data_IF_524778820400
#
_entry.id   IF_524778820400
#
_cell.length_a   1.000
_cell.length_b   1.000
_cell.length_c   1.000
_cell.angle_alpha   90.00
_cell.angle_beta   90.00
_cell.angle_gamma   90.00
#
_symmetry.space_group_name_H-M   'P 1'
#
loop_
_entity.id
_entity.type
_entity.pdbx_description
1 polymer ?
#
# COMPACT_ATOMS: atom_id res chain seq x y z
N UNK A 1 13.51 -0.11 -11.41
CA UNK A 1 14.25 -1.77 -10.98
C UNK A 1 15.33 -1.93 -11.64
N UNK A 2 16.78 -1.88 -10.81
CA UNK A 2 17.88 -2.62 -11.86
C UNK A 2 17.52 -4.00 -11.78
N UNK A 3 17.34 -4.57 -12.77
CA UNK A 3 18.06 -5.85 -13.13
C UNK A 3 16.86 -7.35 -13.43
N UNK A 4 15.69 -6.58 -13.89
CA UNK A 4 14.35 -7.62 -14.26
C UNK A 4 13.59 -7.46 -15.14
N UNK A 5 13.31 -7.98 -16.48
CA UNK A 5 12.50 -7.34 -17.30
C UNK A 5 11.28 -7.84 -17.61
N UNK A 6 10.54 -7.33 -16.54
CA UNK A 6 8.84 -7.77 -15.77
C UNK A 6 8.32 -6.53 -15.28
N UNK A 7 7.72 -5.23 -16.54
CA UNK A 7 7.19 -4.47 -15.97
C UNK A 7 5.86 -4.42 -15.38
N UNK A 8 5.78 -4.94 -13.99
CA UNK A 8 4.45 -5.30 -13.41
C UNK A 8 3.35 -4.04 -13.62
N UNK A 9 2.77 -3.99 -14.71
CA UNK A 9 1.78 -2.32 -14.85
C UNK A 9 0.23 -2.80 -13.80
N UNK A 10 0.70 -1.88 -12.53
CA UNK A 10 -0.43 -1.46 -11.69
C UNK A 10 -1.64 -0.84 -12.48
N UNK A 11 -2.70 -1.25 -12.60
CA UNK A 11 -4.07 -0.15 -12.99
C UNK A 11 -5.08 0.26 -12.18
N UNK A 12 -5.83 1.08 -12.30
CA UNK A 12 -6.72 1.36 -11.38
C UNK A 12 -7.98 0.64 -11.73
N UNK A 13 -9.04 0.44 -10.98
CA UNK A 13 -10.51 -0.41 -11.25
C UNK A 13 -10.08 -1.78 -11.28
N UNK A 14 -8.57 -2.48 -11.64
CA UNK A 14 -7.86 -3.90 -11.87
C UNK A 14 -8.51 -4.73 -10.72
N UNK A 15 -9.39 -5.93 -11.24
CA UNK A 15 -9.85 -7.25 -10.74
C UNK A 15 -8.63 -7.70 -9.80
N UNK A 16 -7.19 -7.12 -10.20
CA UNK A 16 -6.30 -7.88 -8.95
C UNK A 16 -5.74 -9.44 -9.33
N UNK A 17 -5.31 -10.21 -8.55
CA UNK A 17 -4.86 -11.61 -8.97
C UNK A 17 -3.71 -12.03 -9.25
N UNK A 18 -4.24 -13.01 -10.30
CA UNK A 18 -2.76 -13.97 -10.65
C UNK A 18 -2.40 -14.86 -9.44
N UNK A 19 -1.11 -15.59 -10.29
CA UNK A 19 -0.64 -16.40 -8.87
C UNK A 19 0.26 -15.79 -8.07
N UNK A 20 0.05 -15.82 -6.98
CA UNK A 20 1.47 -15.37 -6.00
C UNK A 20 2.70 -16.52 -5.99
N UNK A 21 3.69 -15.91 -6.55
CA UNK A 21 4.93 -16.41 -6.60
C UNK A 21 5.77 -16.02 -5.12
N UNK A 22 6.87 -16.95 -5.09
CA UNK A 22 7.80 -16.42 -3.95
C UNK A 22 9.17 -15.44 -4.72
N UNK A 23 9.39 -14.96 -3.86
CA UNK A 23 10.19 -13.78 -4.10
C UNK A 23 12.02 -14.80 -4.32
N UNK A 24 12.70 -14.60 -5.09
CA UNK A 24 13.96 -15.11 -4.95
C UNK A 24 14.87 -14.87 -4.33
N UNK A 25 15.87 -15.78 -3.69
CA UNK A 25 16.90 -15.16 -3.32
C UNK A 25 18.03 -13.86 -4.02
N UNK A 26 18.46 -13.51 -3.20
CA UNK A 26 19.25 -11.94 -3.39
C UNK A 26 18.43 -10.87 -3.83
N UNK A 27 17.14 -11.02 -3.75
CA UNK A 27 16.25 -9.67 -3.28
C UNK A 27 16.27 -9.37 -1.93
N UNK A 28 15.16 -8.27 -2.05
CA UNK A 28 14.99 -7.65 -0.96
C UNK A 28 13.52 -8.89 -0.50
N UNK A 29 13.56 -8.73 0.86
CA UNK A 29 12.68 -9.86 0.98
C UNK A 29 12.33 -11.33 0.41
N UNK A 30 13.29 -12.11 0.23
CA UNK A 30 13.50 -13.55 -0.31
C UNK A 30 12.78 -14.15 0.62
N UNK A 31 12.16 -15.56 0.38
CA UNK A 31 11.53 -16.26 0.54
C UNK A 31 9.92 -15.71 0.96
N UNK A 32 9.19 -14.45 1.24
CA UNK A 32 8.57 -13.77 1.05
C UNK A 32 7.55 -14.44 -0.21
N UNK A 33 6.10 -14.25 -0.26
CA UNK A 33 5.56 -14.15 -1.21
C UNK A 33 5.04 -12.63 -2.00
N UNK A 34 4.96 -13.19 -2.61
CA UNK A 34 3.97 -11.49 -3.43
C UNK A 34 3.27 -11.97 -4.85
N UNK A 35 2.40 -11.07 -4.91
CA UNK A 35 0.57 -11.10 -5.79
C UNK A 35 -0.49 -12.34 -5.23
N UNK A 36 -1.00 -12.67 -5.88
CA UNK A 36 -1.96 -12.95 -5.86
C UNK A 36 -3.72 -12.36 -5.23
N UNK A 37 -3.41 -11.34 -4.29
CA UNK A 37 -4.27 -10.32 -3.77
C UNK A 37 -5.29 -9.53 -4.61
N UNK A 38 -6.76 -10.13 -4.60
CA UNK A 38 -7.62 -9.53 -5.38
C UNK A 38 -8.25 -8.64 -5.14
N UNK A 39 -9.13 -7.30 -5.97
CA UNK A 39 -9.94 -6.35 -5.39
C UNK A 39 -11.18 -6.80 -4.02
N UNK A 40 -11.49 -7.52 -4.40
CA UNK A 40 -12.10 -8.04 -2.96
C UNK A 40 -11.24 -8.31 -1.50
N UNK A 41 -10.32 -8.36 -1.68
CA UNK A 41 -9.78 -8.37 -0.71
C UNK A 41 -8.86 -6.98 -0.23
N UNK A 42 -8.88 -6.08 -1.19
CA UNK A 42 -8.18 -4.52 -0.78
C UNK A 42 -8.59 -4.19 0.23
N UNK A 43 -9.46 -3.92 1.16
CA UNK A 43 -10.46 -3.30 2.32
C UNK A 43 -9.58 -3.96 3.82
N UNK A 44 -8.83 -3.54 4.18
CA UNK A 44 -8.02 -3.49 5.69
C UNK A 44 -9.27 -3.01 7.15
N UNK A 45 -8.89 -2.42 7.62
CA UNK A 45 -9.40 -1.63 9.19
C UNK A 45 -8.65 -0.30 9.35
N UNK A 46 -9.35 0.22 10.29
CA UNK A 46 -8.11 1.58 11.02
C UNK A 46 -6.83 0.87 11.45
N UNK A 47 -6.60 -0.53 12.14
CA UNK A 47 -5.36 -0.85 12.28
C UNK A 47 -4.24 -1.24 11.90
N UNK A 48 -3.16 -1.01 11.62
CA UNK A 48 -2.41 -1.07 10.78
C UNK A 48 -1.79 -2.80 10.98
N UNK A 49 -1.26 -3.29 9.54
CA UNK A 49 -1.12 -4.69 8.79
C UNK A 49 -2.48 -5.50 9.18
N UNK A 50 -3.50 -4.89 8.77
CA UNK A 50 -4.90 -5.16 8.19
C UNK A 50 -5.13 -5.40 6.72
N UNK A 51 -5.57 -5.57 6.12
CA UNK A 51 -5.90 -6.16 4.76
C UNK A 51 -4.93 -7.38 4.26
N UNK A 52 -4.39 -7.91 4.81
CA UNK A 52 -3.82 -9.55 4.50
C UNK A 52 -5.11 -10.68 4.42
N UNK A 53 -4.86 -11.01 3.31
CA UNK A 53 -5.69 -12.26 3.33
C UNK A 53 -5.82 -12.96 4.11
N UNK A 54 -6.73 -13.61 5.15
CA UNK A 54 -6.17 -14.76 6.30
C UNK A 54 -5.68 -14.14 6.89
N UNK A 55 -4.64 -13.01 7.61
CA UNK A 55 -3.91 -12.73 8.29
C UNK A 55 -4.97 -11.72 9.58
N UNK A 56 -4.32 -12.27 10.58
CA UNK A 56 -4.95 -10.53 11.44
C UNK A 56 -4.57 -9.38 11.23
N UNK A 57 -4.89 -8.50 11.32
CA UNK A 57 -4.45 -7.30 11.67
C UNK A 57 -3.30 -6.49 13.03
N UNK A 58 -2.45 -5.95 13.64
CA UNK A 58 -1.50 -5.83 14.29
C UNK A 58 -0.23 -6.28 13.68
N UNK A 59 0.26 -6.49 12.43
CA UNK A 59 1.64 -6.84 12.53
C UNK A 59 1.35 -6.99 10.89
N UNK A 60 2.81 -6.80 10.39
CA UNK A 60 3.27 -6.55 8.57
C UNK A 60 4.58 -7.73 8.38
N UNK A 61 5.33 -7.83 10.17
CA UNK A 61 6.56 -8.13 9.76
C UNK A 61 6.65 -9.87 8.93
N UNK A 62 7.36 -10.17 8.33
CA UNK A 62 7.74 -11.39 7.79
C UNK A 62 6.40 -11.58 6.98
N UNK A 63 5.54 -10.95 6.39
CA UNK A 63 4.41 -10.44 6.02
C UNK A 63 4.29 -10.87 4.54
N UNK A 64 4.20 -11.63 3.21
CA UNK A 64 4.00 -11.70 1.59
C UNK A 64 3.44 -10.36 1.18
N UNK A 65 3.36 -9.95 0.36
CA UNK A 65 3.13 -8.60 -0.55
C UNK A 65 1.86 -9.05 -1.41
N UNK A 66 0.81 -9.56 -1.03
CA UNK A 66 -0.56 -9.76 -1.86
C UNK A 66 -0.83 -9.26 -3.04
N UNK A 67 -0.50 -7.77 -2.66
CA UNK A 67 -0.91 -6.49 -4.02
C UNK A 67 0.38 -6.43 -4.70
N UNK A 68 1.65 -6.62 -4.78
CA UNK A 68 2.34 -6.15 -5.18
C UNK A 68 3.37 -4.79 -4.12
N UNK A 69 2.44 -4.50 -3.62
CA UNK A 69 2.97 -3.35 -2.79
C UNK A 69 3.59 -3.45 -1.17
N UNK A 70 4.59 -2.53 -1.18
CA UNK A 70 5.11 -3.14 0.42
C UNK A 70 3.96 -1.71 1.28
N UNK A 71 4.37 -2.44 2.88
CA UNK A 71 3.49 -1.58 3.80
C UNK A 71 4.23 -0.36 3.67
N UNK A 72 3.13 0.74 4.44
CA UNK A 72 3.90 1.93 4.93
C UNK A 72 4.35 1.91 5.72
N UNK A 73 5.49 2.88 5.90
CA UNK A 73 6.63 3.38 7.09
C UNK A 73 6.34 4.38 7.75
N UNK A 74 5.50 4.21 8.81
CA UNK A 74 5.57 5.31 9.74
C UNK A 74 7.23 5.40 10.57
N UNK A 75 6.95 6.81 10.94
CA UNK A 75 8.72 7.31 11.98
C UNK A 75 8.35 6.96 13.25
N UNK A 76 9.10 6.44 13.64
CA UNK A 76 8.77 5.82 14.85
C UNK A 76 8.15 7.04 16.26
N UNK A 77 7.47 6.90 16.77
CA UNK A 77 6.54 8.02 17.51
C UNK A 77 7.36 7.36 19.08
N UNK A 78 7.36 8.58 19.73
CA UNK A 78 7.67 8.32 21.28
C UNK A 78 7.11 7.74 22.19
N UNK A 79 5.64 7.18 22.12
CA UNK A 79 5.00 6.54 21.96
C UNK A 79 3.95 5.74 21.43
N UNK A 80 3.13 4.33 21.32
CA UNK A 80 2.60 3.68 20.46
C UNK A 80 3.39 2.39 20.44
N UNK A 81 2.61 1.04 19.75
CA UNK A 81 3.36 -0.25 19.66
C UNK A 81 4.07 -0.49 18.83
N UNK A 82 5.00 -1.42 18.79
CA UNK A 82 5.85 -1.98 18.35
C UNK A 82 5.78 -2.36 17.18
N UNK A 83 4.37 -3.08 16.58
CA UNK A 83 3.88 -2.97 15.42
C UNK A 83 4.12 -2.17 14.58
N UNK A 84 3.59 -0.98 14.98
CA UNK A 84 3.50 0.39 14.14
C UNK A 84 4.55 0.76 13.01
N UNK A 85 5.75 0.41 13.44
CA UNK A 85 7.50 0.17 13.33
C UNK A 85 7.99 -0.94 12.37
N UNK A 86 7.71 -0.91 11.07
CA UNK A 86 8.37 -1.96 10.68
C UNK A 86 9.51 -1.61 9.46
N UNK A 87 10.84 -1.96 10.79
CA UNK A 87 12.01 -1.31 10.14
C UNK A 87 12.54 -1.96 8.32
N UNK A 88 12.11 -3.55 8.65
CA UNK A 88 11.84 -4.15 7.53
C UNK A 88 11.87 -3.27 6.09
N UNK A 89 11.22 -2.31 6.11
CA UNK A 89 10.65 -1.79 4.81
C UNK A 89 11.75 -0.56 4.55
N UNK A 90 12.51 -0.27 5.59
CA UNK A 90 13.15 0.60 5.24
C UNK A 90 12.51 2.69 5.68
N UNK A 91 13.36 3.30 4.95
CA UNK A 91 12.79 4.67 4.67
C UNK A 91 11.17 4.95 4.18
N UNK A 92 10.74 6.01 4.39
CA UNK A 92 9.56 6.50 3.44
C UNK A 92 10.38 6.86 2.18
N UNK A 93 11.29 7.25 1.95
CA UNK A 93 12.03 7.97 1.01
C UNK A 93 12.89 7.04 0.32
N UNK A 94 12.95 5.57 0.41
CA UNK A 94 12.81 4.40 -0.77
C UNK A 94 12.27 4.83 -2.03
N UNK A 95 13.05 4.56 -3.00
CA UNK A 95 12.94 4.61 -4.45
C UNK A 95 12.22 3.23 -5.20
N UNK A 96 13.03 2.16 -4.50
CA UNK A 96 13.21 0.67 -4.30
C UNK A 96 11.68 0.42 -4.10
N UNK A 97 11.11 1.05 -3.43
CA UNK A 97 9.52 0.74 -3.20
C UNK A 97 8.41 0.38 -4.88
N UNK A 98 7.98 -0.19 -4.81
CA UNK A 98 7.07 -0.55 -5.95
C UNK A 98 6.15 0.85 -6.05
N UNK A 99 5.95 1.59 -7.44
CA UNK A 99 5.28 2.24 -7.63
C UNK A 99 6.11 3.94 -6.83
N UNK A 100 7.47 3.32 -6.40
CA UNK A 100 8.39 5.07 -5.47
C UNK A 100 8.17 5.12 -4.72
N UNK A 101 8.82 6.23 -3.93
CA UNK A 101 8.73 6.38 -2.57
C UNK A 101 7.42 6.66 -1.81
N UNK A 102 7.03 7.04 -0.38
CA UNK A 102 5.89 7.16 -0.62
C UNK A 102 5.53 8.66 -0.05
N UNK A 103 4.57 9.04 -0.69
CA UNK A 103 3.90 10.35 -0.77
C UNK A 103 2.47 10.19 0.02
N UNK A 104 1.62 11.55 -0.25
CA UNK A 104 1.03 12.18 0.63
C UNK A 104 -0.25 13.01 -0.36
N UNK A 105 -2.07 13.17 0.09
CA UNK A 105 -2.40 13.96 -0.79
C UNK A 105 -3.67 14.30 -0.09
N UNK A 106 -4.14 15.48 0.36
CA UNK A 106 -4.92 16.04 0.69
C UNK A 106 -6.56 16.12 0.39
N UNK A 107 -7.61 15.67 1.04
CA UNK A 107 -9.38 15.88 -0.29
C UNK A 107 -9.68 16.58 1.19
N UNK A 108 -10.42 17.46 0.79
CA UNK A 108 -11.26 18.53 1.83
C UNK A 108 -12.31 18.76 1.06
N UNK A 109 -13.19 18.39 2.07
CA UNK A 109 -14.90 18.50 1.74
C UNK A 109 -15.26 19.63 0.91
N UNK A 110 -15.93 19.39 0.76
CA UNK A 110 -16.79 20.93 -0.14
C UNK A 110 -18.10 21.46 0.65
N UNK A 111 -18.57 20.74 1.87
CA UNK A 111 -19.53 20.68 2.08
C UNK A 111 -19.73 21.08 3.79
N UNK A 112 -17.86 20.69 4.05
CA UNK A 112 -17.72 20.30 5.94
C UNK A 112 -16.06 21.00 6.10
N UNK A 113 -16.07 21.51 6.79
CA UNK A 113 -14.23 21.58 7.32
C UNK A 113 -13.62 20.18 7.38
N UNK A 114 -13.97 18.88 7.11
CA UNK A 114 -12.97 17.89 6.85
C UNK A 114 -11.65 18.02 5.92
N UNK A 115 -10.95 17.54 6.53
CA UNK A 115 -9.47 17.27 5.35
C UNK A 115 -9.25 15.72 5.99
N UNK A 116 -9.11 15.21 4.70
CA UNK A 116 -8.76 13.70 4.32
C UNK A 116 -7.47 13.65 4.23
N UNK A 117 -6.19 12.77 4.32
CA UNK A 117 -4.86 12.47 4.04
C UNK A 117 -5.34 10.97 3.48
N UNK A 118 -4.55 10.91 2.19
CA UNK A 118 -3.97 9.66 1.52
C UNK A 118 -2.61 9.75 1.46
N UNK A 119 -2.19 8.21 2.11
CA UNK A 119 -0.46 7.86 1.77
C UNK A 119 -0.45 7.01 1.33
N UNK A 120 -0.06 6.62 0.03
CA UNK A 120 0.41 5.55 -0.73
C UNK A 120 2.53 5.87 -1.27
N UNK A 121 2.83 4.86 -1.91
CA UNK A 121 3.44 4.89 -3.15
C UNK A 121 3.28 6.18 -3.98
N UNK A 122 4.53 6.68 -4.62
CA UNK A 122 3.79 8.07 -5.38
C UNK A 122 2.79 7.43 -6.67
N UNK A 123 3.15 6.74 -7.26
CA UNK A 123 2.44 6.45 -8.88
C UNK A 123 0.67 5.56 -8.48
N UNK A 124 1.17 5.36 -6.96
CA UNK A 124 -0.67 5.30 -6.32
C UNK A 124 -1.48 6.54 -6.34
N UNK A 125 -0.24 7.30 -5.14
CA UNK A 125 -1.14 8.11 -4.66
C UNK A 125 -1.33 9.54 -6.17
N UNK A 126 -0.84 9.71 -7.20
CA UNK A 126 -0.92 10.07 -8.29
C UNK A 126 -2.33 9.43 -9.11
N UNK A 127 -2.65 8.22 -8.98
CA UNK A 127 -3.69 7.41 -9.41
C UNK A 127 -5.09 7.89 -8.32
N UNK A 128 -4.43 7.82 -7.36
CA UNK A 128 -6.34 8.38 -6.14
C UNK A 128 -6.26 9.39 -6.31
N UNK A 129 -5.59 10.66 -6.63
CA UNK A 129 -5.57 11.82 -7.02
C UNK A 129 -7.00 12.04 -8.28
N UNK A 130 -6.53 11.18 -9.11
CA UNK A 130 -7.37 11.46 -10.73
C UNK A 130 -8.46 10.84 -9.99
N UNK A 131 -8.48 9.53 -9.58
CA UNK A 131 -10.22 9.24 -9.17
C UNK A 131 -10.77 9.46 -8.33
N UNK A 132 -10.61 10.50 -7.54
CA UNK A 132 -10.98 11.04 -6.24
C UNK A 132 -11.49 12.12 -6.87
N UNK A 133 -10.49 12.99 -7.82
CA UNK A 133 -11.54 14.27 -8.48
C UNK A 133 -12.68 13.47 -9.46
N UNK A 134 -12.54 12.60 -10.20
CA UNK A 134 -13.34 12.15 -10.99
C UNK A 134 -15.02 11.59 -10.14
N UNK A 135 -14.50 11.15 -9.19
CA UNK A 135 -15.53 10.57 -8.11
C UNK A 135 -16.37 11.42 -6.66
N UNK A 136 -15.39 12.35 -6.30
CA UNK A 136 -16.06 12.52 -5.19
C UNK A 136 -16.21 14.54 -5.79
N UNK A 137 -16.90 15.16 -4.86
CA UNK A 137 -17.02 16.65 -4.69
C UNK A 137 -16.32 17.18 -3.44
N UNK A 138 -14.98 17.62 -4.35
CA UNK A 138 -13.66 17.97 -3.41
C UNK A 138 -13.84 19.94 -3.04
N UNK A 139 -13.98 19.90 -2.16
CA UNK A 139 -13.16 21.51 -1.54
C UNK A 139 -11.82 22.26 -2.61
N UNK A 140 -12.30 23.26 -2.29
CA UNK A 140 -10.67 24.12 -3.19
C UNK A 140 -9.42 23.78 -2.24
N UNK A 141 -8.95 23.09 -1.73
CA UNK A 141 -7.75 22.64 -0.76
C UNK A 141 -7.50 21.39 -1.11
N UNK A 142 -8.22 20.64 -1.95
CA UNK A 142 -7.48 19.37 -1.97
C UNK A 142 -6.45 19.33 -3.36
N UNK A 143 -5.64 17.97 -2.87
CA UNK A 143 -4.51 18.13 -3.52
C UNK A 143 -4.41 17.67 -5.02
N UNK A 144 -3.90 18.23 -5.89
CA UNK A 144 -3.88 18.34 -7.44
C UNK A 144 -2.44 17.84 -7.85
N UNK A 145 -1.61 17.47 -7.19
CA UNK A 145 -0.61 16.90 -7.09
C UNK A 145 0.11 16.16 -5.81
N UNK A 146 0.81 14.97 -5.74
CA UNK A 146 1.56 14.43 -4.74
C UNK A 146 2.61 15.86 -3.83
N UNK A 147 2.27 15.13 -2.39
CA UNK A 147 3.60 15.76 -1.55
C UNK A 147 4.24 14.65 -0.99
N UNK A 148 5.38 15.04 -0.90
CA UNK A 148 6.18 14.04 -0.02
C UNK A 148 5.99 13.38 1.25
N UNK A 149 5.95 12.29 1.52
CA UNK A 149 5.71 11.41 3.16
C UNK A 149 6.77 11.83 3.68
N UNK A 150 7.13 12.61 4.57
CA UNK A 150 8.17 11.59 5.67
C UNK A 150 7.82 10.76 6.48
N UNK A 151 7.12 10.07 7.23
CA UNK A 151 7.07 9.68 7.54
C UNK A 151 5.70 10.08 9.07
N UNK A 152 5.97 11.24 9.13
CA UNK A 152 5.50 11.92 10.59
C UNK A 152 4.25 13.58 10.21
N UNK A 153 3.71 13.46 9.29
CA UNK A 153 2.85 14.50 9.09
C UNK A 153 1.00 13.33 9.07
N UNK A 154 1.60 12.74 8.81
CA UNK A 154 0.19 11.33 9.44
C UNK A 154 0.48 10.42 10.39
N UNK A 155 -0.22 11.07 11.50
CA UNK A 155 -0.21 9.95 12.54
C UNK A 155 -0.57 8.21 12.03
N UNK A 156 -0.20 6.99 12.55
CA UNK A 156 -1.36 6.03 12.56
C UNK A 156 -2.29 6.15 13.05
N UNK A 157 -2.56 6.78 14.30
CA UNK A 157 -3.65 7.36 15.25
C UNK A 157 -4.80 7.88 14.20
N UNK A 158 -4.49 8.31 13.19
CA UNK A 158 -5.68 9.43 12.50
C UNK A 158 -5.85 8.37 11.43
N UNK A 159 -5.86 7.54 11.27
CA UNK A 159 -5.79 6.30 9.91
C UNK A 159 -7.01 5.88 10.47
N UNK A 160 -8.10 5.79 9.40
CA UNK A 160 -9.80 5.52 9.67
C UNK A 160 -9.62 4.44 8.82
N UNK A 161 -8.79 3.94 7.91
CA UNK A 161 -8.96 2.89 7.17
C UNK A 161 -7.62 2.70 6.11
N UNK A 162 -7.05 1.63 6.49
CA UNK A 162 -6.04 0.90 5.61
C UNK A 162 -6.71 0.45 4.18
N UNK A 163 -5.75 0.05 3.22
CA UNK A 163 -6.01 -0.67 1.99
C UNK A 163 -5.06 -1.34 1.40
N UNK A 164 -5.13 -2.44 0.42
CA UNK A 164 -3.72 -2.99 0.00
C UNK A 164 -2.89 -3.96 1.11
N UNK A 165 -2.90 -4.34 2.02
CA UNK A 165 -2.38 -4.46 2.88
C UNK A 165 -1.51 -3.60 3.47
N UNK A 166 -2.31 -3.14 4.18
CA UNK A 166 -1.57 -1.00 4.79
C UNK A 166 -0.63 -0.41 4.02
N UNK A 167 -0.36 -0.63 2.76
CA UNK A 167 0.34 -0.07 1.46
C UNK A 167 -0.32 1.60 1.35
N UNK A 168 -1.40 1.45 1.56
CA UNK A 168 -2.54 2.67 1.14
C UNK A 168 -3.24 2.94 2.63
N UNK A 169 -3.11 4.34 3.68
CA UNK A 169 -3.89 4.68 4.02
C UNK A 169 -4.92 5.82 3.36
N UNK A 170 -6.10 5.69 4.41
CA UNK A 170 -6.76 7.30 4.69
C UNK A 170 -7.04 7.51 5.80
N UNK A 171 -6.86 8.68 6.32
CA UNK A 171 -6.44 9.53 7.69
C UNK A 171 -7.74 10.78 7.60
N UNK A 172 -8.11 10.79 8.95
CA UNK A 172 -8.49 12.24 9.14
C UNK A 172 -8.13 12.74 10.09
N UNK A 173 -8.15 14.22 9.29
CA UNK A 173 -7.37 15.23 10.37
C UNK A 173 -8.23 15.45 11.46
N UNK A 174 -7.19 15.46 12.81
CA UNK A 174 -8.34 15.70 14.09
C UNK A 174 -8.88 14.72 14.48
N UNK A 175 -8.70 13.48 14.26
CA UNK A 175 -8.70 12.12 14.65
C UNK A 175 -8.17 11.53 15.39
N UNK A 176 -8.10 11.28 16.71
CA UNK A 176 -6.74 9.94 17.02
C UNK A 176 -7.32 9.30 18.04
N UNK A 177 -7.10 8.09 17.32
CA UNK A 177 -7.55 7.02 17.77
C UNK A 177 -6.60 5.77 18.80
N UNK A 178 -6.29 6.84 19.89
CA UNK A 178 -5.28 5.69 21.02
C UNK A 178 -5.54 4.96 21.13
N UNK A 179 -6.59 4.12 21.10
CA UNK A 179 -6.68 2.76 21.51
C UNK A 179 -6.25 1.74 20.34
N UNK A 180 -6.03 1.81 19.40
CA UNK A 180 -5.25 1.37 17.81
C UNK A 180 -4.01 1.60 17.80
N UNK A 181 -3.42 2.72 18.39
CA UNK A 181 -2.07 2.85 18.94
C UNK A 181 -1.39 1.90 19.60
N UNK A 182 -2.03 1.56 20.44
CA UNK A 182 -1.01 0.71 21.77
C UNK A 182 -2.06 -0.98 21.67
N UNK A 183 -2.37 -1.32 21.21
CA UNK A 183 -3.35 -2.46 20.94
C UNK A 183 -4.37 -2.92 19.64
N UNK A 184 -3.57 -3.92 19.13
CA UNK A 184 -4.10 -3.81 17.80
C UNK A 184 -5.68 -4.72 17.79
N UNK A 185 -5.89 -4.77 18.84
CA UNK A 185 -7.18 -5.95 19.07
C UNK A 185 -8.03 -5.00 20.15
N UNK A 186 -8.01 -3.83 20.23
CA UNK A 186 -8.71 -2.85 21.05
C UNK A 186 -9.91 -2.67 19.73
N UNK A 187 -10.90 -1.93 20.52
CA UNK A 187 -11.92 -1.53 19.29
C UNK A 187 -11.71 0.24 19.29
N UNK A 188 -11.80 0.58 17.93
CA UNK A 188 -11.43 1.40 17.47
C UNK A 188 -12.23 2.91 18.17
N UNK A 189 -11.80 4.16 18.29
CA UNK A 189 -12.63 5.02 18.81
C UNK A 189 -13.46 4.83 17.68
N UNK A 190 -15.04 5.79 17.83
CA UNK A 190 -16.18 6.03 17.20
C UNK A 190 -15.41 7.47 16.67
N UNK A 191 -15.90 7.50 15.40
CA UNK A 191 -15.56 8.39 14.51
C UNK A 191 -16.71 9.69 15.01
N UNK A 192 -16.33 10.89 15.13
CA UNK A 192 -16.76 12.07 15.73
C UNK A 192 -17.80 12.72 14.88
N UNK A 193 -18.97 12.97 15.59
CA UNK A 193 -20.03 13.46 15.33
C UNK A 193 -20.13 15.18 14.16
N UNK A 194 -18.84 15.45 13.78
CA UNK A 194 -18.80 16.55 12.83
C UNK A 194 -18.30 15.70 11.37
N UNK A 195 -18.03 14.60 11.59
CA UNK A 195 -17.05 14.02 10.68
C UNK A 195 -18.20 13.79 9.34
N UNK A 196 -17.88 14.66 8.19
CA UNK A 196 -18.89 14.43 7.23
C UNK A 196 -18.33 12.80 6.44
N UNK A 197 -19.50 12.17 6.91
CA UNK A 197 -19.81 10.63 6.73
C UNK A 197 -19.85 10.24 4.81
N UNK A 198 -20.43 11.50 4.58
CA UNK A 198 -21.19 11.19 2.76
C UNK A 198 -19.47 11.87 2.28
N UNK A 199 -18.58 12.58 2.51
CA UNK A 199 -17.48 12.63 2.04
C UNK A 199 -16.70 11.60 2.61
N UNK A 200 -16.44 10.79 3.49
CA UNK A 200 -15.61 9.62 3.89
C UNK A 200 -15.89 8.54 3.10
N UNK A 201 -17.23 8.47 3.10
CA UNK A 201 -17.75 7.02 1.91
C UNK A 201 -17.54 7.11 0.96
N UNK A 202 -17.38 8.53 -0.09
CA UNK A 202 -16.85 8.84 -1.32
C UNK A 202 -15.68 8.23 -1.55
N UNK A 203 -14.70 8.56 -0.34
CA UNK A 203 -13.40 8.69 -0.49
C UNK A 203 -13.14 7.13 -0.51
N UNK A 204 -13.72 6.45 1.05
CA UNK A 204 -13.44 5.20 1.08
C UNK A 204 -14.01 3.82 -0.12
N UNK A 205 -14.67 4.55 -1.06
CA UNK A 205 -14.94 3.52 -1.85
C UNK A 205 -14.53 3.59 -2.83
N UNK A 206 -14.47 4.89 -3.16
CA UNK A 206 -13.54 5.42 -4.44
C UNK A 206 -11.98 4.62 -4.46
N UNK A 207 -11.47 4.78 -3.20
CA UNK A 207 -10.09 4.20 -3.32
C UNK A 207 -9.85 2.42 -3.11
N UNK A 208 -11.25 1.79 -2.45
CA UNK A 208 -10.86 0.78 -2.53
C UNK A 208 -11.72 -0.01 -3.98
N UNK A 209 -12.08 0.68 -4.70
CA UNK A 209 -12.51 0.39 -5.78
C UNK A 209 -11.00 0.65 -7.33
N UNK A 210 -10.37 1.80 -6.73
CA UNK A 210 -9.84 2.54 -7.80
C UNK A 210 -8.11 1.96 -7.38
N UNK A 211 -8.01 1.52 -6.13
CA UNK A 211 -6.71 1.78 -6.01
C UNK A 211 -5.64 0.61 -7.04
N UNK A 212 -4.75 1.23 -7.28
CA UNK A 212 -4.19 0.29 -7.93
C UNK A 212 -3.54 -0.77 -8.39
N UNK A 213 -3.83 -2.39 -8.62
CA UNK A 213 -3.43 -3.30 -8.47
C UNK A 213 -2.70 -4.11 -10.18
N UNK A 214 -1.89 -4.89 -9.65
CA UNK A 214 -1.22 -5.53 -10.70
C UNK A 214 -2.27 -6.93 -11.25
N UNK A 215 -2.15 -6.51 -11.97
CA UNK A 215 -3.02 -7.59 -13.06
C UNK A 215 -2.34 -9.04 -12.81
N UNK A 216 -3.46 -10.21 -12.95
CA UNK A 216 -2.89 -11.35 -12.89
C UNK A 216 -2.09 -11.90 -14.50
N UNK A 217 -2.32 -11.58 -15.75
CA UNK A 217 -2.02 -11.90 -16.48
C UNK A 217 -0.73 -11.69 -17.33
N UNK A 218 -0.22 -11.41 -16.15
CA UNK A 218 2.00 -11.12 -16.95
C UNK A 218 2.48 -11.24 -16.01
N UNK A 219 2.30 -11.68 -14.64
CA UNK A 219 3.65 -12.46 -13.99
C UNK A 219 4.04 -13.58 -13.81
N UNK A 220 4.76 -13.62 -15.18
CA UNK A 220 5.94 -14.29 -15.29
C UNK A 220 7.40 -14.08 -15.57
N UNK A 221 7.89 -14.49 -13.96
CA UNK A 221 9.37 -14.27 -13.56
C UNK A 221 9.88 -15.23 -14.35
N UNK A 222 10.93 -14.13 -15.47
CA UNK A 222 11.86 -14.93 -16.33
C UNK A 222 12.87 -14.95 -16.08
N UNK A 223 13.92 -16.09 -14.95
CA UNK A 223 14.83 -15.73 -14.54
C UNK A 223 15.86 -15.48 -15.43
N UNK A 224 17.19 -14.65 -14.77
CA UNK A 224 18.06 -13.88 -15.69
C UNK A 224 18.99 -15.47 -16.32
N UNK A 225 18.41 -15.03 -17.68
CA UNK A 225 19.21 -16.13 -18.55
C UNK A 225 20.91 -15.10 -18.61
N UNK A 226 21.55 -15.61 -17.92
CA UNK A 226 22.68 -14.96 -17.58
C UNK A 226 23.39 -15.98 -16.53
N UNK A 227 23.27 -17.91 -17.33
CA UNK A 227 24.72 -18.24 -16.62
C UNK A 227 24.36 -19.65 -17.10
N UNK A 228 23.38 -20.10 -17.63
CA UNK A 228 22.80 -21.47 -17.84
C UNK A 228 23.46 -21.90 -19.66
N UNK A 229 23.86 -21.01 -20.51
CA UNK A 229 24.67 -21.22 -21.62
C UNK A 229 26.38 -21.57 -21.33
N UNK A 230 26.38 -22.44 -21.04
CA UNK A 230 27.81 -22.95 -21.28
C UNK A 230 28.13 -24.68 -20.60
N UNK A 231 27.30 -24.81 -20.71
CA UNK A 231 27.47 -26.79 -19.69
C UNK A 231 26.39 -27.63 -21.09
N UNK A 232 26.34 -27.41 -21.81
CA UNK A 232 25.51 -28.41 -22.69
C UNK A 232 26.18 -28.53 -24.04
N UNK A 233 28.02 -27.80 -24.42
CA UNK A 233 28.29 -27.95 -25.85
C UNK A 233 29.44 -28.84 -25.65
N UNK A 234 29.63 -29.84 -24.43
CA UNK A 234 30.77 -30.53 -23.95
C UNK A 234 30.67 -31.69 -23.88
N UNK A 235 29.06 -32.63 -24.48
CA UNK A 235 28.67 -33.92 -24.93
C UNK A 235 28.49 -34.41 -26.13
N UNK A 236 28.62 -33.36 -26.95
CA UNK A 236 28.56 -33.53 -28.78
C UNK A 236 29.79 -33.71 -29.69
N UNK A 237 30.54 -33.98 -29.09
CA UNK A 237 32.20 -34.09 -29.54
C UNK A 237 32.83 -35.51 -29.67
N UNK A 238 31.79 -36.74 -28.63
CA UNK A 238 32.64 -37.71 -28.88
C UNK A 238 31.21 -38.85 -29.13
N UNK A 239 30.55 -38.86 -30.24
CA UNK A 239 30.01 -39.77 -30.59
C UNK A 239 29.85 -39.48 -32.36
#
# INVERSE_FOLDING_TARGET
MPGSTVRMTATTYSGGGGRAVVIPQGQPFSGLTYGGGTRGQVYGTSTYGSGYPGLPAGSVTDRGFPFCFWPLVWEKQPYGAPYLYAPEYGSPTNTSRPGGPLTQAIFTSKTSNNTFWVVADNATVIALIATVHDSCTLGNGSSTNPSVFAGSTVRPAQVVQYYRASSVALALDGYNDTAKLNNPNASAIPLPGWVDNSFLKCLNSTIGESVPLVNGANAQFQAPVGLVGLLCLAILLWL
#
